data_IF_708124656444
#
_entry.id   IF_708124656444
#
_cell.length_a   1.000
_cell.length_b   1.000
_cell.length_c   1.000
_cell.angle_alpha   90.00
_cell.angle_beta   90.00
_cell.angle_gamma   90.00
#
_symmetry.space_group_name_H-M   'P 1'
#
loop_
_entity.id
_entity.type
_entity.pdbx_description
1 polymer ?
#
# COMPACT_ATOMS: atom_id res chain seq x y z
N UNK A 1 12.17 15.28 -20.22
CA UNK A 1 11.27 14.61 -21.22
C UNK A 1 10.38 14.04 -19.69
N UNK A 2 9.27 13.68 -19.41
CA UNK A 2 8.82 13.15 -18.13
C UNK A 2 8.94 11.26 -18.76
N UNK A 3 9.16 11.34 -17.33
CA UNK A 3 8.99 9.37 -17.96
C UNK A 3 7.76 9.06 -17.91
N UNK A 4 7.01 8.36 -19.07
CA UNK A 4 5.56 7.75 -19.43
C UNK A 4 5.57 6.49 -18.18
N UNK A 5 4.61 6.25 -17.94
CA UNK A 5 4.28 4.97 -16.52
C UNK A 5 3.20 4.46 -16.55
N UNK A 6 2.65 3.63 -16.39
CA UNK A 6 1.25 2.85 -16.83
C UNK A 6 1.12 2.19 -15.59
N UNK A 7 -0.48 2.37 -15.03
CA UNK A 7 -0.85 1.98 -14.08
C UNK A 7 -2.28 0.62 -14.42
N UNK A 8 -2.06 -0.05 -13.97
CA UNK A 8 -2.98 -1.54 -14.43
C UNK A 8 -3.47 -2.31 -13.28
N UNK A 9 -4.44 -3.10 -13.32
CA UNK A 9 -5.00 -4.06 -12.47
C UNK A 9 -3.77 -5.46 -12.67
N UNK A 10 -3.46 -5.80 -11.33
CA UNK A 10 -2.52 -6.85 -11.33
C UNK A 10 -3.37 -8.51 -11.75
N UNK A 11 -3.54 -8.94 -12.55
CA UNK A 11 -4.83 -9.79 -12.71
C UNK A 11 -3.72 -11.44 -13.41
N UNK A 12 -2.69 -10.98 -14.27
CA UNK A 12 -2.24 -12.38 -15.30
C UNK A 12 -0.98 -12.59 -13.91
N UNK A 13 -0.41 -13.75 -13.94
CA UNK A 13 0.83 -14.67 -13.46
C UNK A 13 1.96 -14.09 -13.51
N UNK A 14 2.00 -12.91 -14.09
CA UNK A 14 3.49 -12.33 -14.66
C UNK A 14 3.19 -10.96 -13.66
N UNK A 15 1.98 -10.06 -13.84
CA UNK A 15 1.90 -8.90 -12.88
C UNK A 15 1.90 -9.44 -11.54
N UNK A 16 1.47 -10.03 -11.04
CA UNK A 16 1.34 -11.20 -9.80
C UNK A 16 2.36 -11.29 -9.32
N UNK A 17 3.63 -12.11 -10.04
CA UNK A 17 4.94 -12.15 -9.45
C UNK A 17 5.48 -10.88 -9.49
N UNK A 18 5.30 -9.67 -10.32
CA UNK A 18 5.94 -8.57 -10.35
C UNK A 18 5.58 -7.77 -8.83
N UNK A 19 4.33 -7.88 -8.65
CA UNK A 19 3.85 -7.34 -7.30
C UNK A 19 4.51 -7.97 -5.94
N UNK A 20 4.59 -9.05 -6.05
CA UNK A 20 5.04 -9.65 -4.91
C UNK A 20 6.57 -9.69 -4.61
N UNK A 21 7.23 -9.55 -6.09
CA UNK A 21 8.62 -8.85 -5.70
C UNK A 21 8.73 -7.16 -5.12
N UNK A 22 7.93 -6.63 -5.51
CA UNK A 22 7.74 -5.20 -5.00
C UNK A 22 7.26 -5.57 -3.45
N UNK A 23 6.45 -6.29 -2.97
CA UNK A 23 6.46 -6.29 -1.55
C UNK A 23 7.31 -6.95 -0.93
N UNK A 24 8.56 -8.05 -1.58
CA UNK A 24 9.77 -8.25 -0.67
C UNK A 24 10.20 -6.82 -0.71
N UNK A 25 10.66 -5.81 -1.91
CA UNK A 25 11.28 -4.97 -1.47
C UNK A 25 10.87 -3.91 -0.24
N UNK A 26 9.28 -3.62 -0.52
CA UNK A 26 8.65 -3.16 0.28
C UNK A 26 9.55 -3.17 1.80
N UNK A 27 9.12 -5.02 2.00
CA UNK A 27 9.57 -5.17 3.28
C UNK A 27 11.18 -5.23 3.96
N UNK A 28 11.93 -5.31 2.45
CA UNK A 28 13.57 -5.27 3.03
C UNK A 28 13.81 -3.56 3.55
N UNK A 29 12.91 -2.46 2.96
CA UNK A 29 13.15 -0.93 3.02
C UNK A 29 12.44 -0.87 4.34
N UNK A 30 11.72 -1.31 4.98
CA UNK A 30 10.89 -1.36 6.06
C UNK A 30 12.06 -2.39 7.55
N UNK A 31 12.51 -2.98 7.34
CA UNK A 31 13.47 -3.76 7.83
C UNK A 31 14.93 -2.64 8.00
N UNK A 32 15.37 -2.31 6.98
CA UNK A 32 16.19 -1.48 7.27
C UNK A 32 16.45 0.00 7.48
N UNK A 33 14.76 0.29 7.45
CA UNK A 33 14.74 2.02 7.53
C UNK A 33 15.26 2.30 9.11
N UNK A 34 14.66 1.77 10.24
CA UNK A 34 15.08 1.75 11.40
C UNK A 34 15.40 0.54 12.57
N UNK A 35 15.78 0.22 13.63
CA UNK A 35 15.74 -0.41 14.67
C UNK A 35 14.20 -0.82 14.87
N UNK A 36 13.65 -0.11 15.02
CA UNK A 36 12.01 -0.23 15.43
C UNK A 36 11.02 -0.15 14.25
N UNK A 37 11.27 -0.19 13.02
CA UNK A 37 11.15 -0.53 12.20
C UNK A 37 10.83 -2.07 11.64
N UNK A 38 12.51 -2.65 11.72
CA UNK A 38 12.52 -3.71 11.67
C UNK A 38 11.72 -4.81 12.83
N UNK A 39 12.17 -4.64 14.22
CA UNK A 39 11.40 -5.12 15.17
C UNK A 39 9.91 -5.37 14.85
N UNK A 40 9.18 -4.39 14.71
CA UNK A 40 7.63 -4.00 14.28
C UNK A 40 7.16 -5.27 13.07
N UNK A 41 8.15 -5.06 11.75
CA UNK A 41 7.96 -5.95 10.65
C UNK A 41 8.28 -7.10 10.99
N UNK A 42 9.55 -7.52 11.56
CA UNK A 42 9.60 -9.10 12.08
C UNK A 42 9.02 -9.49 13.15
N UNK A 43 7.92 -8.95 13.87
CA UNK A 43 7.04 -9.24 14.97
C UNK A 43 5.62 -9.39 14.00
N UNK A 44 4.96 -8.62 12.92
CA UNK A 44 3.78 -8.99 12.24
C UNK A 44 4.03 -9.58 11.53
N UNK A 45 5.51 -9.41 10.22
CA UNK A 45 5.57 -10.20 9.07
C UNK A 45 6.89 -11.14 9.06
N UNK A 46 7.26 -12.11 9.83
CA UNK A 46 8.12 -12.47 10.03
C UNK A 46 8.24 -13.43 8.25
N UNK A 47 9.03 -13.66 7.76
CA UNK A 47 9.45 -14.43 6.70
C UNK A 47 8.55 -15.56 6.23
N UNK A 48 8.31 -16.81 7.29
CA UNK A 48 6.91 -17.44 6.86
C UNK A 48 5.92 -17.13 6.65
N UNK A 49 5.75 -16.13 7.21
CA UNK A 49 4.24 -15.65 7.34
C UNK A 49 4.04 -14.50 6.16
N UNK A 50 4.89 -13.78 5.66
CA UNK A 50 4.87 -13.78 4.87
C UNK A 50 5.08 -13.78 3.57
N UNK A 51 5.76 -14.93 3.35
CA UNK A 51 5.09 -16.04 2.32
C UNK A 51 4.47 -16.26 2.20
N UNK A 52 3.30 -16.91 2.60
CA UNK A 52 2.27 -17.02 3.03
C UNK A 52 1.18 -15.84 2.72
N UNK A 53 1.34 -15.00 2.81
CA UNK A 53 0.50 -13.54 2.81
C UNK A 53 0.75 -12.91 1.59
N UNK A 54 1.69 -13.46 0.82
CA UNK A 54 2.28 -12.97 -0.83
C UNK A 54 1.48 -14.07 -1.44
N UNK A 55 1.38 -15.55 -1.44
CA UNK A 55 0.46 -16.05 -1.92
C UNK A 55 -0.89 -15.97 -2.13
N UNK A 56 -1.69 -15.13 -1.05
CA UNK A 56 -2.70 -15.05 -0.59
C UNK A 56 -3.24 -13.54 -1.08
N UNK A 57 -2.22 -12.72 -1.90
CA UNK A 57 -2.60 -11.64 -2.64
C UNK A 57 -3.74 -11.37 -3.53
N UNK A 58 -3.80 -12.24 -4.26
CA UNK A 58 -4.95 -12.64 -5.01
C UNK A 58 -6.10 -12.82 -4.77
N UNK A 59 -6.37 -13.52 -3.29
CA UNK A 59 -7.36 -13.89 -2.78
C UNK A 59 -8.04 -12.51 -2.09
N UNK A 60 -6.98 -12.38 -0.89
CA UNK A 60 -7.19 -11.08 -0.50
C UNK A 60 -8.08 -10.32 -0.63
N UNK A 61 -7.14 -9.49 -1.79
CA UNK A 61 -7.44 -8.14 -2.59
C UNK A 61 -8.07 -8.77 -4.30
N UNK A 62 -8.77 -9.69 -4.17
CA UNK A 62 -9.82 -9.99 -4.83
C UNK A 62 -10.41 -8.76 -5.91
N UNK A 63 -11.03 -8.89 -6.58
CA UNK A 63 -12.31 -8.07 -7.09
C UNK A 63 -13.80 -8.76 -6.57
N UNK A 64 -14.90 -8.09 -6.43
CA UNK A 64 -15.33 -6.92 -7.00
C UNK A 64 -14.78 -5.80 -5.73
N UNK A 65 -14.47 -6.49 -4.43
CA UNK A 65 -14.21 -5.32 -3.81
C UNK A 65 -13.02 -5.28 -2.80
N UNK A 66 -11.68 -5.97 -3.56
CA UNK A 66 -10.80 -5.32 -3.70
C UNK A 66 -9.92 -5.25 -5.04
N UNK A 67 -8.62 -4.51 -5.02
CA UNK A 67 -7.74 -4.59 -6.02
C UNK A 67 -6.06 -4.44 -6.26
N UNK A 68 -5.63 -4.84 -6.87
CA UNK A 68 -3.70 -5.35 -6.35
C UNK A 68 -3.48 -4.10 -7.81
N UNK A 69 -3.10 -3.19 -7.54
CA UNK A 69 -2.54 -1.91 -8.85
C UNK A 69 -0.89 -2.45 -9.22
N UNK A 70 -0.62 -2.45 -9.97
CA UNK A 70 1.15 -2.11 -10.76
C UNK A 70 1.36 -1.03 -11.62
N UNK A 71 2.43 -0.68 -11.12
CA UNK A 71 2.72 0.62 -12.41
C UNK A 71 4.29 0.19 -12.75
N UNK A 72 4.57 0.28 -14.31
CA UNK A 72 5.18 -0.01 -14.84
C UNK A 72 5.66 1.28 -16.09
N UNK A 73 7.00 1.12 -15.99
CA UNK A 73 8.10 2.28 -16.73
C UNK A 73 7.56 2.02 -18.25
N UNK A 74 7.83 2.81 -19.02
CA UNK A 74 7.78 3.01 -20.60
C UNK A 74 8.77 1.58 -20.99
N UNK A 75 9.11 1.07 -20.82
CA UNK A 75 10.22 -0.08 -20.91
C UNK A 75 9.68 -1.43 -19.96
N UNK A 76 8.45 -1.50 -19.51
CA UNK A 76 7.88 -2.18 -18.96
C UNK A 76 8.23 -2.67 -17.42
N UNK A 77 9.61 -2.16 -17.07
CA UNK A 77 9.52 -2.55 -15.62
C UNK A 77 8.31 -2.47 -15.17
N UNK A 78 8.39 -2.94 -14.18
CA UNK A 78 7.20 -2.76 -12.66
C UNK A 78 8.28 -2.28 -11.82
N UNK A 79 7.36 -0.72 -11.04
CA UNK A 79 8.11 0.00 -10.44
C UNK A 79 7.51 0.38 -9.41
N UNK A 80 5.98 0.20 -9.44
CA UNK A 80 5.63 0.75 -8.55
C UNK A 80 3.97 -0.57 -7.71
N UNK A 81 3.65 -0.57 -6.84
CA UNK A 81 2.34 -1.05 -6.17
C UNK A 81 1.94 -0.67 -5.26
N UNK A 82 0.37 -0.80 -5.29
CA UNK A 82 -0.58 -0.78 -4.19
C UNK A 82 -2.19 -1.37 -3.92
N UNK A 83 -2.67 -1.63 -3.04
CA UNK A 83 -3.76 -2.48 -3.13
C UNK A 83 -4.50 -2.07 -1.92
N UNK A 84 -5.63 -2.60 -2.43
CA UNK A 84 -6.81 -2.72 -1.41
C UNK A 84 -7.52 -3.98 -0.90
N UNK A 85 -8.51 -4.16 0.38
CA UNK A 85 -9.73 -4.97 0.68
C UNK A 85 -10.52 -4.27 1.51
N UNK A 86 -11.70 -4.77 1.69
CA UNK A 86 -12.51 -4.25 2.66
C UNK A 86 -12.12 -4.83 3.95
N UNK A 87 -12.24 -4.02 5.03
CA UNK A 87 -12.71 -3.76 6.27
C UNK A 87 -13.87 -4.45 6.48
N UNK A 88 -14.97 -3.96 6.27
CA UNK A 88 -16.20 -3.81 5.91
C UNK A 88 -17.33 -3.72 4.97
N UNK A 89 -18.75 -3.13 5.24
CA UNK A 89 -19.30 -3.02 4.10
C UNK A 89 -18.65 -1.56 3.73
N UNK A 90 -18.52 -0.53 4.54
CA UNK A 90 -18.15 1.25 4.33
C UNK A 90 -16.82 1.05 3.77
N UNK A 91 -15.95 0.44 4.79
CA UNK A 91 -14.79 0.71 4.78
C UNK A 91 -13.59 -0.11 4.32
N UNK A 92 -12.95 0.76 3.23
CA UNK A 92 -11.66 -0.07 2.18
C UNK A 92 -10.43 0.35 3.42
N UNK A 93 -9.48 -0.74 2.90
CA UNK A 93 -8.15 -0.55 3.77
C UNK A 93 -7.07 -0.26 2.67
N UNK A 94 -6.42 0.29 2.32
CA UNK A 94 -5.02 0.31 1.70
C UNK A 94 -3.91 -0.16 1.86
N UNK A 95 -3.39 -1.37 1.66
CA UNK A 95 -2.01 -1.62 1.98
C UNK A 95 -1.18 -1.48 0.82
N UNK A 96 0.22 -1.82 1.77
CA UNK A 96 1.70 -1.64 0.33
C UNK A 96 1.74 -0.83 -0.70
N UNK A 97 1.48 0.38 -0.41
CA UNK A 97 2.21 1.32 -1.35
C UNK A 97 3.53 1.62 -1.50
N UNK A 98 4.08 0.93 -2.42
CA UNK A 98 5.47 1.05 -2.85
C UNK A 98 5.83 1.66 -3.90
N UNK A 99 7.05 2.73 -4.07
CA UNK A 99 7.44 2.95 -4.92
C UNK A 99 8.95 2.41 -5.29
N UNK A 100 9.59 1.80 -6.18
CA UNK A 100 10.99 1.25 -6.45
C UNK A 100 12.00 3.01 -6.38
N UNK A 101 13.12 2.40 -5.32
CA UNK A 101 14.23 3.58 -5.62
C UNK A 101 14.41 4.45 -6.74
N UNK A 102 14.10 4.19 -8.11
CA UNK A 102 14.79 4.91 -9.01
C UNK A 102 13.47 5.42 -9.53
N UNK A 103 12.84 4.95 -9.18
CA UNK A 103 11.16 5.38 -9.58
C UNK A 103 10.59 6.53 -8.99
N UNK A 104 11.07 7.31 -7.52
CA UNK A 104 10.41 7.66 -6.79
C UNK A 104 10.94 9.18 -7.26
N UNK A 105 9.84 10.35 -6.74
CA UNK A 105 10.01 11.50 -7.41
C UNK A 105 8.87 12.05 -8.71
N UNK A 106 8.58 11.11 -9.32
CA UNK A 106 7.60 11.09 -10.56
C UNK A 106 5.92 11.00 -10.12
N UNK A 107 6.00 11.06 -8.93
CA UNK A 107 3.98 11.28 -8.62
C UNK A 107 3.55 9.97 -8.43
N UNK A 108 4.04 8.95 -8.46
CA UNK A 108 3.61 7.63 -8.73
C UNK A 108 2.63 7.22 -7.81
N UNK A 109 3.21 7.43 -6.72
CA UNK A 109 2.85 6.79 -5.04
C UNK A 109 1.48 7.69 -4.88
N UNK A 110 1.24 8.96 -5.33
CA UNK A 110 -0.11 9.31 -6.02
C UNK A 110 -0.80 9.39 -6.32
N UNK A 111 -0.20 8.24 -7.90
CA UNK A 111 -1.40 8.15 -8.88
C UNK A 111 -1.94 7.05 -8.57
N UNK A 112 -1.03 6.23 -8.08
CA UNK A 112 -1.40 4.97 -7.18
C UNK A 112 -2.82 5.30 -6.26
N UNK A 113 -2.76 6.06 -5.29
CA UNK A 113 -3.30 5.96 -4.28
C UNK A 113 -4.36 6.74 -4.79
N UNK A 114 -4.69 7.26 -5.74
CA UNK A 114 -5.83 8.29 -6.68
C UNK A 114 -6.62 7.15 -7.18
N UNK A 115 -5.88 6.56 -7.76
CA UNK A 115 -6.82 4.89 -8.58
C UNK A 115 -7.00 3.96 -7.47
N UNK A 116 -6.75 3.96 -6.15
CA UNK A 116 -7.42 3.12 -5.29
C UNK A 116 -8.23 3.96 -4.64
N UNK A 117 -8.51 5.12 -4.04
CA UNK A 117 -9.42 5.78 -3.67
C UNK A 117 -10.81 6.12 -4.65
N UNK A 118 -10.48 5.75 -6.76
CA UNK A 118 -11.47 5.94 -7.46
C UNK A 118 -12.03 4.68 -7.21
N UNK A 119 -11.19 3.49 -7.15
CA UNK A 119 -11.79 1.77 -7.20
C UNK A 119 -12.58 2.11 -6.00
N UNK A 120 -12.48 2.37 -4.69
CA UNK A 120 -13.14 2.14 -4.01
C UNK A 120 -14.51 2.92 -3.75
N UNK A 121 -14.22 4.20 -4.55
CA UNK A 121 -15.55 4.92 -4.83
C UNK A 121 -16.45 4.44 -5.70
N UNK A 122 -15.73 3.51 -6.21
CA UNK A 122 -17.12 3.32 -7.69
C UNK A 122 -17.26 1.71 -7.39
N UNK A 123 -16.76 1.21 -6.51
CA UNK A 123 -17.03 0.12 -5.26
C UNK A 123 -18.03 0.15 -4.03
N UNK A 124 -18.24 1.66 -3.79
CA UNK A 124 -19.41 2.06 -3.06
C UNK A 124 -18.92 1.64 -1.46
N UNK A 125 -17.99 2.09 -1.31
CA UNK A 125 -17.15 2.26 0.05
C UNK A 125 -17.75 3.61 0.16
N UNK A 126 -17.84 3.93 1.51
CA UNK A 126 -17.79 5.76 1.87
C UNK A 126 -16.32 6.24 2.84
N UNK A 127 -15.66 4.85 2.92
CA UNK A 127 -14.13 5.78 3.59
C UNK A 127 -13.26 4.92 3.31
N UNK A 128 -12.10 5.17 3.15
CA UNK A 128 -10.44 5.04 3.07
C UNK A 128 -9.77 4.96 3.94
N UNK A 129 -9.23 3.70 5.23
CA UNK A 129 -8.18 3.95 5.42
C UNK A 129 -6.66 3.26 5.63
N UNK A 130 -6.05 3.71 6.05
CA UNK A 130 -4.42 3.26 6.30
C UNK A 130 -3.82 3.43 7.41
N UNK A 131 -3.25 2.82 7.38
CA UNK A 131 -1.47 3.00 8.55
C UNK A 131 -0.22 2.97 7.83
N UNK A 132 0.70 3.68 8.42
CA UNK A 132 1.86 3.57 7.77
C UNK A 132 3.43 4.15 9.03
N UNK A 133 4.05 3.58 9.00
CA UNK A 133 5.08 4.18 9.54
C UNK A 133 5.83 5.51 9.60
N UNK A 134 5.20 6.31 11.20
CA UNK A 134 5.60 7.52 11.40
C UNK A 134 7.75 8.06 11.27
N UNK A 135 8.09 6.81 10.82
CA UNK A 135 9.46 7.19 10.59
C UNK A 135 9.63 6.95 9.28
N UNK A 136 8.47 7.41 8.20
CA UNK A 136 8.89 7.22 6.88
C UNK A 136 8.63 8.29 6.47
N UNK A 137 9.66 9.10 6.06
CA UNK A 137 9.87 11.12 5.95
C UNK A 137 8.21 10.86 5.07
N UNK A 138 8.43 10.50 3.87
CA UNK A 138 7.32 11.12 2.85
C UNK A 138 6.25 10.36 3.20
N UNK A 139 5.79 9.40 3.74
CA UNK A 139 4.64 9.02 3.79
C UNK A 139 3.69 9.84 4.38
N UNK A 140 3.41 10.46 6.04
CA UNK A 140 2.81 11.33 6.02
C UNK A 140 1.97 12.02 5.51
N UNK A 141 3.36 13.79 4.71
CA UNK A 141 3.14 14.65 3.98
C UNK A 141 2.57 14.09 2.37
N UNK A 142 2.47 12.58 2.38
CA UNK A 142 1.48 12.10 0.73
C UNK A 142 -0.18 12.46 1.25
N UNK A 143 0.08 11.24 2.16
CA UNK A 143 -1.16 11.82 2.71
C UNK A 143 -1.87 12.33 2.91
N UNK A 144 -1.41 13.32 3.52
CA UNK A 144 -1.85 15.09 3.63
C UNK A 144 -2.44 15.42 2.76
N UNK A 145 -1.13 15.63 2.02
CA UNK A 145 -1.55 16.20 0.08
C UNK A 145 -2.64 15.65 -0.67
N UNK A 146 -2.73 14.33 -0.08
CA UNK A 146 -3.75 13.60 -1.15
C UNK A 146 -5.36 13.85 -0.47
N UNK A 147 -5.34 14.34 0.44
CA UNK A 147 -6.99 15.07 0.97
C UNK A 147 -7.56 13.95 2.43
N UNK A 148 -6.04 12.75 2.63
CA UNK A 148 -6.56 12.24 3.89
C UNK A 148 -6.21 12.75 5.34
N UNK A 149 -7.17 12.73 6.76
CA UNK A 149 -6.95 12.86 7.59
C UNK A 149 -6.43 12.05 8.46
N UNK A 150 -6.05 12.69 9.52
CA UNK A 150 -5.66 12.09 10.43
C UNK A 150 -5.79 11.47 11.42
N UNK A 151 -5.67 9.86 11.86
CA UNK A 151 -6.90 9.67 13.16
C UNK A 151 -5.86 8.48 14.15
N UNK A 152 -6.90 8.31 14.85
CA UNK A 152 -6.37 7.18 15.89
C UNK A 152 -6.56 5.99 15.16
N UNK A 153 -5.55 4.99 15.93
CA UNK A 153 -6.16 3.52 15.48
C UNK A 153 -7.66 2.95 14.87
N UNK A 154 -7.51 2.20 14.01
CA UNK A 154 -9.31 1.66 13.49
C UNK A 154 -8.81 -0.19 13.18
N UNK A 155 -8.26 -0.62 13.83
CA UNK A 155 -7.94 -2.10 13.83
C UNK A 155 -7.15 -2.27 15.54
N UNK A 156 -7.60 -3.10 16.15
CA UNK A 156 -6.80 -3.37 17.66
C UNK A 156 -5.32 -3.61 17.41
N UNK A 157 -4.20 -3.10 17.96
CA UNK A 157 -2.80 -3.10 18.03
C UNK A 157 -1.67 -3.48 19.06
N UNK A 158 -1.05 -4.08 18.97
CA UNK A 158 -0.14 -3.93 20.73
C UNK A 158 -0.20 -2.52 21.00
N UNK A 159 -0.17 -2.27 22.18
CA UNK A 159 0.05 -1.14 22.87
C UNK A 159 1.70 -0.08 22.25
N UNK A 160 2.48 -0.87 22.04
CA UNK A 160 4.10 -0.38 21.99
C UNK A 160 4.17 -0.36 20.55
N UNK A 161 3.98 -0.78 19.86
CA UNK A 161 3.76 -0.35 18.57
C UNK A 161 2.88 0.61 17.81
N UNK A 162 1.42 0.93 18.74
CA UNK A 162 0.93 2.35 18.33
C UNK A 162 1.85 4.23 18.36
N UNK A 163 2.67 3.94 19.16
CA UNK A 163 3.53 5.26 19.02
C UNK A 163 4.16 5.53 17.74
N UNK A 164 4.13 4.34 17.27
CA UNK A 164 5.41 4.18 16.02
C UNK A 164 4.71 4.12 14.26
N UNK A 165 3.39 4.17 14.78
CA UNK A 165 1.69 4.29 13.31
C UNK A 165 1.47 5.50 13.42
N UNK A 166 1.15 6.33 12.34
CA UNK A 166 0.43 6.62 11.62
C UNK A 166 -0.94 6.27 10.97
N UNK A 167 -1.91 6.85 11.21
CA UNK A 167 -3.18 6.21 11.33
C UNK A 167 -4.15 7.27 10.11
N UNK A 168 -4.60 6.74 8.89
CA UNK A 168 -5.03 8.23 8.15
C UNK A 168 -6.68 7.60 7.49
N UNK A 169 -7.40 7.95 7.23
CA UNK A 169 -8.90 8.46 6.54
C UNK A 169 -9.17 9.20 5.83
N UNK A 170 -9.51 8.93 4.77
CA UNK A 170 -10.17 9.48 3.14
C UNK A 170 -11.76 9.20 3.41
N UNK A 171 -12.57 10.41 3.44
CA UNK A 171 -14.25 9.87 3.34
C UNK A 171 -14.38 10.23 1.72
N UNK A 172 -15.52 9.44 1.08
CA UNK A 172 -15.76 9.13 -0.52
C UNK A 172 -16.88 9.80 -0.85
N UNK A 173 -17.41 10.21 0.60
CA UNK A 173 -19.01 10.91 0.19
C UNK A 173 -18.96 12.28 -1.14
#
# INVERSE_FOLDING_TARGET
>A
VAESYSIVQATTPADLAAVVALCWDYRATLVANSPKDRDITETFYPVPKYEALMAELPVIHARPKGVILLARSAEGSPVACGMSHPLDAETSEIKRVFVSPAARGAGLAKAICRALLDQARADGFTRVVLDTSRSLPAAGPLYLALGFKARGPYQPLPEDALPHLLFFEYPLS
#
